data_IF_085702258202
#
_entry.id   IF_085702258202
#
_cell.length_a   1.000
_cell.length_b   1.000
_cell.length_c   1.000
_cell.angle_alpha   90.00
_cell.angle_beta   90.00
_cell.angle_gamma   90.00
#
_symmetry.space_group_name_H-M   'P 1'
#
loop_
_entity.id
_entity.type
_entity.pdbx_description
1 polymer ?
#
# COMPACT_ATOMS: atom_id res chain seq x y z
N UNK A 1 -19.60 7.86 5.89
CA UNK A 1 -19.12 9.19 5.30
C UNK A 1 -17.30 8.59 4.46
N UNK A 2 -17.17 7.59 4.78
CA UNK A 2 -15.66 7.08 4.67
C UNK A 2 -15.98 6.98 2.71
N UNK A 3 -17.32 6.15 2.56
CA UNK A 3 -17.53 5.32 1.31
C UNK A 3 -18.21 6.69 0.45
N UNK A 4 -18.83 7.65 1.03
CA UNK A 4 -18.67 8.77 -0.30
C UNK A 4 -17.75 9.62 -0.50
N UNK A 5 -17.06 9.92 0.23
CA UNK A 5 -15.31 10.22 -0.03
C UNK A 5 -14.46 9.58 -0.84
N UNK A 6 -14.71 8.34 -0.98
CA UNK A 6 -14.06 7.35 -2.02
C UNK A 6 -14.75 7.79 -3.30
N UNK A 7 -16.17 7.75 -3.32
CA UNK A 7 -16.74 7.63 -4.30
C UNK A 7 -16.61 9.37 -5.49
N UNK A 8 -16.85 10.20 -4.04
CA UNK A 8 -16.38 11.45 -4.34
C UNK A 8 -14.55 11.69 -5.26
N UNK A 9 -13.73 10.99 -4.41
CA UNK A 9 -12.68 11.07 -5.30
C UNK A 9 -12.28 10.28 -6.55
N UNK A 10 -13.11 9.15 -6.45
CA UNK A 10 -13.34 8.22 -8.07
C UNK A 10 -13.42 9.04 -9.14
N UNK A 11 -14.80 9.52 -8.87
CA UNK A 11 -15.31 10.37 -9.90
C UNK A 11 -14.79 11.58 -10.02
N UNK A 12 -14.07 12.07 -9.32
CA UNK A 12 -12.97 13.28 -10.07
C UNK A 12 -11.74 13.13 -10.65
N UNK A 13 -11.40 11.93 -10.24
CA UNK A 13 -10.14 11.07 -11.67
C UNK A 13 -11.29 10.41 -12.87
N UNK A 14 -12.11 10.09 -12.64
CA UNK A 14 -12.62 9.55 -13.93
C UNK A 14 -12.98 10.99 -15.01
N UNK A 15 -13.58 12.14 -14.16
CA UNK A 15 -13.91 13.03 -14.78
C UNK A 15 -11.82 13.65 -15.56
N UNK A 16 -10.97 13.34 -14.56
CA UNK A 16 -9.74 13.68 -15.34
C UNK A 16 -9.71 12.96 -16.46
N UNK A 17 -9.59 11.58 -16.36
CA UNK A 17 -9.51 10.88 -17.44
C UNK A 17 -10.22 11.02 -18.63
N UNK A 18 -11.50 11.55 -18.60
CA UNK A 18 -12.94 12.22 -20.01
C UNK A 18 -11.68 13.17 -20.52
N UNK A 19 -11.42 14.40 -19.56
CA UNK A 19 -11.18 15.23 -19.90
C UNK A 19 -9.63 15.53 -20.57
N UNK A 20 -9.05 15.09 -19.76
CA UNK A 20 -7.43 14.66 -20.81
C UNK A 20 -6.85 13.69 -21.81
N UNK A 21 -7.70 12.43 -21.46
CA UNK A 21 -7.50 11.44 -22.31
C UNK A 21 -8.33 11.30 -23.50
N UNK A 22 -9.47 10.55 -23.11
CA UNK A 22 -10.73 10.26 -23.90
C UNK A 22 -11.34 11.30 -24.85
N UNK A 23 -11.34 12.72 -24.14
CA UNK A 23 -11.80 13.58 -25.00
C UNK A 23 -11.24 14.00 -26.14
N UNK A 24 -9.80 14.30 -25.81
CA UNK A 24 -8.90 14.93 -26.96
C UNK A 24 -8.18 13.35 -27.90
N UNK A 25 -8.47 12.38 -27.31
CA UNK A 25 -8.59 10.77 -28.06
C UNK A 25 -9.58 11.22 -29.40
N UNK A 26 -10.85 11.26 -28.86
CA UNK A 26 -12.04 11.38 -29.83
C UNK A 26 -11.77 12.43 -31.09
N UNK A 27 -11.62 13.73 -30.43
CA UNK A 27 -10.78 14.64 -31.23
C UNK A 27 -9.55 14.07 -32.66
N UNK A 28 -9.10 13.60 -32.07
CA UNK A 28 -8.13 12.93 -32.44
C UNK A 28 -8.45 12.03 -33.69
N UNK A 29 -9.16 10.92 -33.06
CA UNK A 29 -9.72 9.68 -33.91
C UNK A 29 -10.68 10.47 -35.34
N UNK A 30 -11.75 11.97 -34.94
CA UNK A 30 -12.37 12.65 -35.82
C UNK A 30 -11.59 13.36 -36.92
N UNK A 31 -10.55 13.55 -36.39
CA UNK A 31 -9.31 13.86 -37.39
C UNK A 31 -9.03 13.18 -38.25
N UNK A 32 -8.49 12.37 -37.94
CA UNK A 32 -7.60 11.31 -38.16
C UNK A 32 -8.84 9.87 -38.97
N UNK A 33 -9.57 9.90 -38.74
CA UNK A 33 -10.82 8.73 -39.22
C UNK A 33 -10.64 7.41 -38.90
N UNK A 34 -9.53 7.55 -37.98
CA UNK A 34 -8.87 5.98 -37.09
C UNK A 34 -10.08 6.06 -36.14
N UNK A 35 -10.45 4.59 -35.99
CA UNK A 35 -10.25 4.11 -34.45
C UNK A 35 -9.77 4.10 -33.64
N UNK A 36 -9.42 4.20 -32.52
CA UNK A 36 -7.99 3.50 -31.58
C UNK A 36 -8.74 3.24 -29.76
N UNK A 37 -10.02 3.77 -29.92
CA UNK A 37 -10.79 3.01 -28.59
C UNK A 37 -12.54 3.59 -29.36
N UNK A 38 -12.53 1.93 -29.72
CA UNK A 38 -14.11 1.85 -29.83
C UNK A 38 -15.26 1.93 -28.45
N UNK A 39 -16.35 2.57 -28.87
CA UNK A 39 -17.08 2.97 -27.99
C UNK A 39 -17.14 3.06 -26.14
N UNK A 40 -16.78 4.14 -25.38
CA UNK A 40 -15.82 3.35 -23.90
C UNK A 40 -17.25 3.71 -23.24
N UNK A 41 -17.64 2.58 -22.53
CA UNK A 41 -18.94 3.29 -21.75
C UNK A 41 -18.36 3.79 -20.45
N UNK A 42 -18.90 4.40 -19.46
CA UNK A 42 -18.66 4.16 -18.38
C UNK A 42 -18.12 3.11 -17.32
N UNK A 43 -18.22 2.62 -17.51
CA UNK A 43 -18.19 0.96 -16.73
C UNK A 43 -16.16 0.81 -17.04
N UNK A 44 -16.14 0.90 -19.05
CA UNK A 44 -14.66 0.55 -19.22
C UNK A 44 -14.02 1.80 -18.94
N UNK A 45 -14.32 2.81 -18.29
CA UNK A 45 -13.61 3.97 -17.68
C UNK A 45 -13.16 3.59 -16.28
N UNK A 46 -14.18 3.26 -15.51
CA UNK A 46 -13.55 2.99 -14.17
C UNK A 46 -13.19 1.43 -14.32
N UNK A 47 -12.79 0.55 -15.29
CA UNK A 47 -12.00 -0.25 -15.12
C UNK A 47 -9.94 -0.10 -15.57
N UNK A 48 -10.06 1.56 -16.45
CA UNK A 48 -9.05 1.67 -16.67
C UNK A 48 -9.03 2.34 -15.64
N UNK A 49 -9.47 3.24 -14.46
CA UNK A 49 -9.55 3.60 -13.81
C UNK A 49 -8.51 3.22 -12.44
N UNK A 50 -9.59 1.98 -12.24
CA UNK A 50 -8.71 1.01 -11.31
C UNK A 50 -7.39 0.24 -11.38
N UNK A 51 -7.27 -0.04 -12.71
CA UNK A 51 -5.94 -0.67 -13.34
C UNK A 51 -5.18 0.15 -12.66
N UNK A 52 -5.38 1.74 -12.98
CA UNK A 52 -3.85 2.74 -13.46
C UNK A 52 -3.57 2.80 -11.89
N UNK A 53 -5.02 3.21 -11.26
CA UNK A 53 -4.67 3.48 -9.08
C UNK A 53 -3.97 2.53 -8.77
N UNK A 54 -4.14 0.68 -8.80
CA UNK A 54 -3.78 -0.37 -8.39
C UNK A 54 -2.20 -0.47 -9.32
N UNK A 55 -1.96 -0.22 -10.60
CA UNK A 55 -0.80 -0.97 -11.20
C UNK A 55 -0.33 0.55 -12.03
N UNK A 56 -0.15 1.52 -11.74
CA UNK A 56 0.65 2.73 -12.34
C UNK A 56 1.52 3.11 -11.23
N UNK A 57 2.71 3.74 -11.90
CA UNK A 57 3.72 3.77 -10.73
C UNK A 57 4.40 5.33 -11.52
N UNK A 58 4.80 5.99 -10.31
CA UNK A 58 5.13 7.50 -10.55
C UNK A 58 6.56 6.81 -10.87
N UNK A 59 7.16 8.49 -11.86
CA UNK A 59 8.14 8.34 -12.44
C UNK A 59 9.31 8.75 -11.56
N UNK A 60 9.38 9.82 -11.35
CA UNK A 60 10.28 10.20 -10.30
C UNK A 60 9.34 11.27 -9.64
N UNK A 61 10.13 12.30 -8.41
CA UNK A 61 9.40 13.09 -7.64
C UNK A 61 9.39 14.44 -8.69
N UNK A 62 10.29 14.79 -9.71
CA UNK A 62 10.37 15.84 -9.99
C UNK A 62 8.95 15.92 -11.39
N UNK A 63 8.83 14.85 -11.63
CA UNK A 63 7.83 14.89 -13.19
C UNK A 63 6.51 14.23 -12.18
N UNK A 64 5.79 15.12 -12.49
CA UNK A 64 4.19 14.52 -12.18
C UNK A 64 3.68 13.55 -13.65
N UNK A 65 4.29 12.55 -13.69
CA UNK A 65 3.67 11.55 -14.90
C UNK A 65 3.94 10.20 -14.14
N UNK A 66 2.85 9.09 -14.31
CA UNK A 66 2.97 7.95 -13.41
C UNK A 66 2.67 6.76 -15.01
N UNK A 67 3.43 5.81 -14.75
CA UNK A 67 3.36 4.82 -15.95
C UNK A 67 3.12 3.72 -15.45
N UNK A 68 2.36 2.79 -16.64
CA UNK A 68 1.96 1.41 -16.45
C UNK A 68 3.05 0.78 -17.22
N UNK A 69 3.83 -0.09 -16.64
CA UNK A 69 4.17 -1.25 -16.89
C UNK A 69 3.38 -2.52 -17.30
N UNK A 70 2.75 -3.19 -18.52
CA UNK A 70 2.24 -4.53 -18.00
C UNK A 70 2.95 -6.03 -17.37
N UNK A 71 3.93 -5.78 -18.28
CA UNK A 71 4.42 -7.15 -17.48
C UNK A 71 4.98 -7.06 -16.06
N UNK A 72 5.50 -6.08 -15.69
CA UNK A 72 5.92 -5.39 -14.38
C UNK A 72 4.89 -5.48 -13.02
N UNK A 73 3.26 -5.23 -13.95
CA UNK A 73 1.82 -5.55 -13.18
C UNK A 73 1.72 -6.95 -12.86
N UNK A 74 2.47 -7.77 -13.37
CA UNK A 74 2.26 -9.10 -13.31
C UNK A 74 2.84 -9.61 -12.00
N UNK A 75 3.83 -8.78 -11.30
CA UNK A 75 4.73 -9.87 -10.07
C UNK A 75 4.23 -9.03 -9.17
N UNK A 76 3.83 -10.74 -8.32
CA UNK A 76 3.41 -10.57 -7.04
C UNK A 76 4.05 -9.28 -5.81
N UNK A 77 3.36 -8.63 -4.71
CA UNK A 77 4.09 -8.35 -3.32
C UNK A 77 4.96 -9.26 -2.64
N UNK A 78 6.11 -9.64 -3.16
CA UNK A 78 6.73 -10.79 -2.00
C UNK A 78 8.56 -9.96 -1.69
N UNK A 79 9.14 -10.44 -0.63
CA UNK A 79 9.85 -10.31 0.03
C UNK A 79 10.69 -11.61 0.13
N UNK A 80 10.46 -12.55 -0.94
CA UNK A 80 11.37 -13.89 -1.58
C UNK A 80 11.17 -13.94 -2.95
N UNK A 81 11.96 -13.91 -3.98
CA UNK A 81 11.94 -14.69 -5.39
C UNK A 81 12.18 -13.02 -6.26
N UNK A 82 11.90 -13.35 -7.46
CA UNK A 82 11.99 -11.92 -8.68
C UNK A 82 10.24 -11.48 -8.09
N UNK A 83 9.91 -10.67 -7.21
CA UNK A 83 9.00 -9.44 -6.56
C UNK A 83 8.96 -8.13 -6.80
N UNK A 84 7.99 -7.44 -6.45
CA UNK A 84 8.33 -6.31 -6.50
C UNK A 84 7.54 -5.77 -5.01
N UNK A 85 8.52 -4.79 -4.20
CA UNK A 85 8.04 -4.54 -3.32
C UNK A 85 7.60 -3.31 -3.34
N UNK A 86 6.11 -3.28 -2.86
CA UNK A 86 4.98 -1.67 -3.37
C UNK A 86 5.15 -1.10 -2.31
N UNK A 87 6.17 -0.72 -1.04
CA UNK A 87 6.47 -0.58 -0.33
C UNK A 87 7.89 0.23 0.15
N UNK A 88 8.24 0.79 0.94
CA UNK A 88 9.41 1.47 1.35
C UNK A 88 10.20 -0.16 2.47
N UNK A 89 11.46 0.14 2.11
CA UNK A 89 11.96 -1.31 2.66
C UNK A 89 12.28 -0.93 4.55
N UNK A 90 12.21 0.32 4.40
CA UNK A 90 12.46 0.71 6.13
C UNK A 90 11.04 0.70 6.97
N UNK A 91 9.71 0.90 6.39
CA UNK A 91 8.79 0.86 7.06
C UNK A 91 8.82 -0.74 8.09
N UNK A 92 8.66 -0.56 8.97
CA UNK A 92 7.85 -1.86 9.98
C UNK A 92 6.66 -2.30 9.40
N UNK A 93 6.30 -3.20 9.87
CA UNK A 93 5.49 -4.72 9.44
C UNK A 93 4.08 -3.95 9.30
N UNK A 94 3.77 -3.16 10.92
CA UNK A 94 2.65 -2.52 10.86
C UNK A 94 2.32 -1.41 9.73
N UNK A 95 3.53 -0.24 9.58
CA UNK A 95 2.73 0.21 8.34
C UNK A 95 3.25 -0.10 6.94
N UNK A 96 3.84 -1.05 6.63
CA UNK A 96 3.84 -1.47 5.73
C UNK A 96 2.83 -2.41 5.19
N UNK A 97 1.76 -2.94 5.72
CA UNK A 97 0.21 -3.58 6.20
C UNK A 97 -0.70 -3.05 5.80
N UNK A 98 -0.36 -2.00 6.62
CA UNK A 98 -1.68 -0.48 6.33
C UNK A 98 -1.75 -0.28 5.19
N UNK A 99 -0.07 0.70 4.47
CA UNK A 99 -0.11 1.05 2.97
C UNK A 99 -0.89 0.00 2.12
N UNK A 100 0.04 -1.21 1.85
CA UNK A 100 -0.68 -2.30 1.23
C UNK A 100 -2.73 -2.11 1.47
N UNK A 101 -2.70 -2.27 2.34
CA UNK A 101 -4.72 -2.47 2.28
C UNK A 101 -4.98 -0.83 1.70
N UNK A 102 -4.82 -0.13 1.93
CA UNK A 102 -5.23 1.40 1.37
C UNK A 102 -4.62 1.34 -0.08
N UNK A 103 -3.68 1.12 -0.29
CA UNK A 103 -3.17 1.35 -1.85
C UNK A 103 -3.50 0.27 -2.82
N UNK A 104 -3.37 -0.81 -2.28
CA UNK A 104 -3.73 -2.03 -2.95
C UNK A 104 -4.48 -3.10 -2.40
N UNK A 105 -5.08 -2.91 -1.66
CA UNK A 105 -6.50 -3.63 -1.29
C UNK A 105 -6.45 -5.19 -1.00
N UNK A 106 -4.71 -5.33 -0.66
CA UNK A 106 -4.64 -6.82 -0.06
C UNK A 106 -3.59 -6.59 1.37
N UNK A 107 -3.99 -8.37 2.06
CA UNK A 107 -3.03 -8.24 3.51
C UNK A 107 -1.67 -8.72 3.05
N UNK A 108 -0.86 -8.32 3.07
CA UNK A 108 0.48 -9.17 3.12
C UNK A 108 0.74 -10.28 4.31
N UNK A 109 0.80 -11.35 3.56
CA UNK A 109 1.57 -12.80 4.84
C UNK A 109 2.81 -12.80 4.51
N UNK A 110 3.76 -11.98 3.80
CA UNK A 110 5.03 -12.37 3.76
C UNK A 110 5.81 -13.28 4.73
N UNK A 111 6.96 -13.94 4.61
CA UNK A 111 8.06 -14.39 5.89
C UNK A 111 7.92 -13.10 6.48
N UNK A 112 8.63 -12.26 6.16
CA UNK A 112 8.72 -10.87 7.21
C UNK A 112 7.73 -10.02 8.04
N UNK A 113 6.47 -10.22 7.35
CA UNK A 113 5.43 -9.78 7.82
C UNK A 113 4.65 -10.66 8.77
N UNK A 114 5.57 -12.15 9.08
CA UNK A 114 4.94 -12.89 10.38
C UNK A 114 6.07 -13.22 10.81
N UNK A 115 7.48 -12.63 10.98
CA UNK A 115 8.05 -12.69 11.98
C UNK A 115 8.26 -11.64 12.71
N UNK A 116 8.13 -11.50 14.22
CA UNK A 116 8.41 -10.68 15.34
C UNK A 116 9.85 -9.92 14.94
N UNK A 117 10.45 -10.54 14.02
CA UNK A 117 12.00 -9.81 14.60
C UNK A 117 12.12 -9.06 12.88
N UNK A 118 11.52 -9.02 11.97
CA UNK A 118 11.20 -8.52 10.47
C UNK A 118 12.42 -9.31 10.33
N UNK A 119 13.05 -10.18 10.31
CA UNK A 119 13.73 -11.45 9.61
C UNK A 119 15.23 -11.03 10.21
N UNK A 120 15.45 -10.33 11.84
CA UNK A 120 16.24 -10.12 12.52
C UNK A 120 16.80 -8.93 12.00
N UNK A 121 15.73 -8.13 11.71
CA UNK A 121 16.10 -6.34 11.07
C UNK A 121 15.65 -5.91 12.56
N UNK A 122 14.86 -6.41 13.03
CA UNK A 122 13.87 -5.59 14.41
C UNK A 122 13.56 -3.67 14.36
N UNK A 123 13.18 -3.54 12.77
CA UNK A 123 12.94 -2.53 12.72
C UNK A 123 11.77 -1.12 13.16
N UNK A 124 10.58 -2.14 14.02
CA UNK A 124 10.20 -1.59 14.53
C UNK A 124 9.77 -1.85 16.21
N UNK A 125 10.81 -3.18 16.32
CA UNK A 125 11.00 -3.01 17.80
C UNK A 125 11.44 -1.70 18.48
N UNK A 126 11.08 -1.81 20.16
CA UNK A 126 11.32 -1.06 21.03
C UNK A 126 12.02 -1.70 22.35
N UNK A 127 13.19 -0.93 22.50
CA UNK A 127 13.65 -1.40 24.07
C UNK A 127 12.46 -1.29 25.06
N UNK A 128 12.90 -2.58 25.95
CA UNK A 128 12.25 -2.74 27.10
C UNK A 128 12.68 -2.07 28.20
N UNK A 129 12.25 -0.85 28.66
CA UNK A 129 12.58 -0.31 29.66
C UNK A 129 13.34 -1.06 31.19
N UNK A 130 12.20 -2.24 31.50
CA UNK A 130 11.48 -2.90 32.76
C UNK A 130 10.94 -1.96 33.19
N UNK A 131 10.94 -2.22 34.86
CA UNK A 131 10.15 -1.32 35.49
C UNK A 131 11.55 -1.09 36.68
N UNK A 132 10.84 0.11 37.52
CA UNK A 132 11.47 1.32 37.90
C UNK A 132 12.75 0.62 38.84
N UNK A 133 12.09 -0.76 39.17
CA UNK A 133 12.97 -1.42 40.37
C UNK A 133 13.78 -2.82 39.85
N UNK A 134 13.35 -2.90 38.51
CA UNK A 134 14.06 -4.36 37.54
C UNK A 134 14.41 -3.62 36.04
N UNK A 135 15.26 -3.03 35.73
CA UNK A 135 15.16 -2.51 34.29
C UNK A 135 15.89 -3.93 33.23
N UNK A 136 15.68 -3.96 32.48
CA UNK A 136 15.45 -5.04 31.19
C UNK A 136 16.71 -5.03 30.40
N UNK A 137 16.48 -3.96 29.67
CA UNK A 137 17.62 -3.81 28.29
C UNK A 137 16.50 -4.53 27.35
N UNK A 138 15.85 -5.45 26.95
CA UNK A 138 15.17 -6.30 25.99
C UNK A 138 15.23 -5.73 24.91
N UNK A 139 14.19 -6.26 23.92
CA UNK A 139 13.57 -6.12 23.06
C UNK A 139 11.90 -6.42 22.85
N UNK A 140 11.34 -4.77 22.73
CA UNK A 140 9.67 -5.70 22.73
C UNK A 140 9.10 -5.53 21.35
N UNK A 141 8.23 -6.79 20.90
CA UNK A 141 8.27 -7.06 20.02
C UNK A 141 6.40 -7.71 20.13
N UNK A 142 6.21 -7.71 18.47
CA UNK A 142 4.27 -7.71 18.50
C UNK A 142 4.53 -9.68 18.93
N UNK A 143 3.67 -9.59 19.53
CA UNK A 143 3.23 -11.00 19.86
C UNK A 143 2.75 -12.14 18.28
N UNK A 144 1.25 -11.47 17.43
CA UNK A 144 1.42 -11.89 16.23
C UNK A 144 1.39 -10.79 15.61
N UNK A 145 2.75 -10.56 14.63
CA UNK A 145 2.54 -9.08 13.99
C UNK A 145 1.84 -9.14 13.14
N UNK A 146 0.60 -9.90 12.28
CA UNK A 146 0.43 -10.00 11.74
C UNK A 146 -1.79 -9.38 11.54
N UNK A 147 -1.45 -9.78 13.71
CA UNK A 147 -3.00 -8.94 13.78
C UNK A 147 -3.12 -7.70 13.63
N UNK A 148 -4.04 -7.24 14.29
CA UNK A 148 -4.26 -5.54 14.14
C UNK A 148 -4.72 -5.16 15.47
N UNK A 149 -5.01 -5.43 16.24
CA UNK A 149 -4.55 -5.09 17.84
C UNK A 149 -3.21 -5.77 18.34
N UNK A 150 -2.07 -6.47 18.28
CA UNK A 150 -1.31 -7.15 18.63
C UNK A 150 -0.83 -6.39 19.77
N UNK A 151 -0.80 -7.12 21.04
CA UNK A 151 -0.22 -6.82 22.12
C UNK A 151 1.40 -7.10 21.94
N UNK A 152 2.32 -6.91 22.67
CA UNK A 152 3.79 -6.36 22.31
C UNK A 152 4.32 -7.31 23.48
N UNK A 153 5.32 -8.18 23.69
CA UNK A 153 6.16 -9.06 24.91
C UNK A 153 7.57 -8.68 24.70
N UNK A 154 8.25 -8.51 25.59
CA UNK A 154 9.52 -8.09 25.76
C UNK A 154 10.12 -9.58 25.84
N UNK A 155 11.38 -10.00 24.85
CA UNK A 155 11.92 -11.44 25.33
C UNK A 155 12.68 -11.71 26.08
N UNK A 156 12.74 -10.85 27.23
CA UNK A 156 13.39 -11.02 28.39
C UNK A 156 12.93 -10.76 29.32
N UNK A 157 11.69 -9.93 29.88
CA UNK A 157 11.00 -10.29 31.41
C UNK A 157 9.52 -9.97 30.87
N UNK A 158 8.71 -10.15 31.80
CA UNK A 158 6.93 -10.29 31.71
C UNK A 158 6.34 -9.41 31.38
N UNK A 159 6.88 -8.14 30.98
CA UNK A 159 6.73 -6.76 30.45
C UNK A 159 6.07 -6.75 29.22
N UNK A 160 4.86 -6.51 29.22
CA UNK A 160 3.77 -6.32 27.67
C UNK A 160 2.71 -5.36 28.04
N UNK A 161 3.38 -4.24 26.77
CA UNK A 161 2.67 -3.73 26.00
C UNK A 161 1.40 -3.64 25.18
N UNK A 162 0.35 -2.70 25.69
CA UNK A 162 -1.20 -3.13 25.19
C UNK A 162 -1.09 -2.07 23.52
N UNK A 163 -1.76 -2.41 22.69
CA UNK A 163 -1.63 -1.64 21.29
C UNK A 163 -2.43 -0.60 21.71
N UNK A 164 -2.29 0.16 22.12
CA UNK A 164 -2.95 1.67 21.89
C UNK A 164 -3.04 2.20 20.40
N UNK A 165 -3.90 1.94 19.79
CA UNK A 165 -3.94 2.77 18.73
C UNK A 165 -4.41 4.07 18.88
N UNK A 166 -3.97 5.03 18.85
CA UNK A 166 -4.31 6.63 18.92
C UNK A 166 -5.69 6.47 17.69
N UNK A 167 -6.59 6.64 18.22
CA UNK A 167 -7.49 6.63 17.34
C UNK A 167 -7.82 8.34 17.14
N UNK A 168 -6.89 8.59 15.97
CA UNK A 168 -7.01 10.27 15.27
C UNK A 168 -7.76 9.81 14.27
#
# INVERSE_FOLDING_TARGET
MYFNYISRSVQEKVNLLEENYFKPLKKYEEETGQSILPQVTTDVIHKIYGILDVNATELSEEIDAVILYPTASLLEHSYEHITSIYTHILWGTSARRHHLRKTKYFTCMCKRCQDPTEMGTFVSALRCLGTENQPCGGTQLPINPTAHNCEWSCNKCDIKLPNKVNRE
#
